data_IF_892697515666
#
_entry.id   IF_892697515666
#
_cell.length_a   1.000
_cell.length_b   1.000
_cell.length_c   1.000
_cell.angle_alpha   90.00
_cell.angle_beta   90.00
_cell.angle_gamma   90.00
#
_symmetry.space_group_name_H-M   'P 1'
#
loop_
_entity.id
_entity.type
_entity.pdbx_description
1 polymer ?
#
# COMPACT_ATOMS: atom_id res chain seq x y z
N UNK A 1 -51.10 16.69 -40.94
CA UNK A 1 -49.81 15.76 -40.95
C UNK A 1 -48.86 16.20 -39.39
N UNK A 2 -49.30 15.18 -38.39
CA UNK A 2 -48.31 15.17 -37.52
C UNK A 2 -46.76 14.64 -37.25
N UNK A 3 -45.67 15.94 -37.74
CA UNK A 3 -44.59 15.19 -37.34
C UNK A 3 -44.64 13.91 -35.80
N UNK A 4 -43.72 12.80 -36.58
CA UNK A 4 -43.45 11.81 -35.30
C UNK A 4 -42.31 13.14 -34.36
N UNK A 5 -42.41 13.02 -33.25
CA UNK A 5 -41.87 13.75 -31.95
C UNK A 5 -40.59 12.54 -31.77
N UNK A 6 -38.95 12.83 -32.19
CA UNK A 6 -37.98 12.08 -32.03
C UNK A 6 -37.65 12.16 -30.67
N UNK A 7 -38.02 10.79 -29.89
CA UNK A 7 -37.29 10.82 -28.51
C UNK A 7 -35.72 10.48 -28.80
N UNK A 8 -35.17 12.09 -28.40
CA UNK A 8 -33.63 11.32 -28.02
C UNK A 8 -33.50 11.26 -26.89
N UNK A 9 -33.14 9.78 -27.00
CA UNK A 9 -33.04 9.14 -25.42
C UNK A 9 -31.10 9.71 -25.27
N UNK A 10 -30.95 10.61 -24.38
CA UNK A 10 -29.98 10.72 -23.71
C UNK A 10 -29.67 9.50 -23.28
N UNK A 11 -28.66 8.53 -23.75
CA UNK A 11 -28.10 7.75 -22.28
C UNK A 11 -27.00 8.55 -21.39
N UNK A 12 -27.01 8.54 -20.41
CA UNK A 12 -26.10 8.97 -19.61
C UNK A 12 -25.17 7.66 -19.42
N UNK A 13 -24.08 7.94 -19.63
CA UNK A 13 -22.98 6.99 -19.42
C UNK A 13 -22.64 7.34 -17.86
N UNK A 14 -23.38 6.60 -17.00
CA UNK A 14 -22.86 6.69 -15.48
C UNK A 14 -21.60 5.74 -15.63
N UNK A 15 -20.29 6.93 -15.41
CA UNK A 15 -19.30 6.32 -15.61
C UNK A 15 -19.28 5.97 -13.93
N UNK A 16 -18.81 4.24 -13.68
CA UNK A 16 -18.66 3.34 -12.47
C UNK A 16 -17.21 4.30 -11.90
N UNK A 17 -16.73 5.28 -11.21
CA UNK A 17 -15.46 5.50 -10.45
C UNK A 17 -15.01 3.96 -9.35
N UNK A 18 -14.55 3.54 -10.61
CA UNK A 18 -13.75 1.79 -9.48
C UNK A 18 -13.08 2.46 -8.13
N UNK A 19 -13.17 2.06 -6.85
CA UNK A 19 -13.10 2.80 -6.15
C UNK A 19 -11.21 1.85 -6.44
N UNK A 20 -10.19 2.06 -6.08
CA UNK A 20 -9.08 1.46 -5.68
C UNK A 20 -9.60 0.59 -4.47
N UNK A 21 -9.12 -1.30 -4.78
CA UNK A 21 -9.19 -1.96 -3.53
C UNK A 21 -8.00 -2.23 -3.13
N UNK A 22 -8.83 -1.74 -1.98
CA UNK A 22 -7.35 -1.93 -0.32
C UNK A 22 -7.09 -0.83 0.16
N UNK A 23 -6.16 -0.71 0.95
CA UNK A 23 -5.95 0.50 2.21
C UNK A 23 -4.26 1.39 1.19
N UNK A 24 -4.59 2.62 1.20
CA UNK A 24 -3.34 3.38 0.86
C UNK A 24 -1.79 2.95 1.76
N UNK A 25 -0.93 3.41 1.08
CA UNK A 25 0.56 2.97 1.39
C UNK A 25 0.87 3.94 3.23
N UNK A 26 0.16 4.90 3.06
CA UNK A 26 -0.34 5.65 4.52
C UNK A 26 -0.76 5.57 5.28
N UNK A 27 -2.00 4.66 5.09
CA UNK A 27 -2.71 3.86 6.12
C UNK A 27 -2.00 2.68 6.64
N UNK A 28 -1.54 1.74 5.73
CA UNK A 28 -0.70 1.06 5.92
C UNK A 28 0.34 0.89 7.00
N UNK A 29 1.15 2.13 6.58
CA UNK A 29 2.63 2.10 7.45
C UNK A 29 1.72 2.77 8.85
N UNK A 30 1.14 2.97 9.36
CA UNK A 30 0.48 3.03 10.44
C UNK A 30 0.99 2.31 10.91
N UNK A 31 0.37 1.14 10.96
CA UNK A 31 0.39 0.02 11.94
C UNK A 31 2.33 -0.59 12.00
N UNK A 32 2.92 -0.32 10.95
CA UNK A 32 4.68 -0.44 11.14
C UNK A 32 5.03 0.85 12.34
N UNK A 33 4.45 1.94 12.15
CA UNK A 33 5.11 2.86 13.47
C UNK A 33 4.76 2.61 14.58
N UNK A 34 3.53 1.53 15.45
CA UNK A 34 3.51 1.21 16.29
C UNK A 34 4.75 0.69 17.05
N UNK A 35 5.68 -0.14 16.50
CA UNK A 35 6.31 -0.73 16.97
C UNK A 35 7.79 0.01 16.32
N UNK A 36 8.41 0.35 14.62
CA UNK A 36 9.22 1.08 14.03
C UNK A 36 9.47 2.68 14.57
N UNK A 37 8.88 3.11 15.46
CA UNK A 37 8.40 4.50 16.16
C UNK A 37 7.74 5.40 15.15
N UNK A 38 7.71 6.44 15.38
CA UNK A 38 7.09 7.68 14.38
C UNK A 38 7.39 7.90 13.21
N UNK A 39 7.28 7.80 11.97
CA UNK A 39 7.34 7.51 10.66
C UNK A 39 8.72 6.84 10.53
N UNK A 40 8.45 5.43 11.35
CA UNK A 40 9.69 4.82 10.82
C UNK A 40 10.97 5.16 11.55
N UNK A 41 10.97 6.20 12.28
CA UNK A 41 12.98 6.76 13.11
C UNK A 41 13.04 5.67 13.97
N UNK A 42 12.34 4.69 14.54
CA UNK A 42 13.32 3.62 15.15
C UNK A 42 12.69 4.16 16.83
N UNK A 43 12.65 2.99 17.15
CA UNK A 43 12.38 3.39 18.81
C UNK A 43 13.57 2.14 19.54
N UNK A 44 13.78 2.48 20.37
CA UNK A 44 14.55 1.48 21.23
C UNK A 44 14.86 -0.16 20.82
N UNK A 45 15.81 -0.52 20.90
CA UNK A 45 15.47 -2.01 19.92
C UNK A 45 14.88 -2.58 18.96
N UNK A 46 14.26 -1.49 17.83
CA UNK A 46 13.50 -1.83 16.80
C UNK A 46 13.97 -1.29 15.63
N UNK A 47 14.53 -1.82 14.23
CA UNK A 47 15.24 -1.14 13.31
C UNK A 47 14.46 0.14 12.71
N UNK A 48 15.07 1.02 12.47
CA UNK A 48 14.66 2.30 11.42
C UNK A 48 14.00 1.69 10.17
N UNK A 49 12.89 2.27 9.57
CA UNK A 49 12.36 1.85 8.26
C UNK A 49 13.92 2.77 7.45
N UNK A 50 14.02 1.45 6.21
CA UNK A 50 14.66 2.36 5.11
C UNK A 50 13.87 3.55 4.34
N UNK A 51 13.92 4.54 4.77
CA UNK A 51 12.91 5.95 4.09
C UNK A 51 13.64 6.12 2.82
N UNK A 52 13.66 6.42 1.97
CA UNK A 52 14.27 6.85 0.50
C UNK A 52 14.55 5.52 -0.37
N UNK A 53 14.46 4.10 0.43
CA UNK A 53 15.28 3.05 -0.45
C UNK A 53 14.47 2.26 -0.56
N UNK A 54 13.50 2.28 -1.54
CA UNK A 54 11.92 1.48 -1.87
C UNK A 54 12.59 0.27 -2.67
N UNK A 55 13.54 -0.51 -2.98
CA UNK A 55 13.92 -1.80 -3.54
C UNK A 55 14.54 -2.27 -1.63
N UNK A 56 15.23 -1.58 -1.56
CA UNK A 56 15.42 -2.56 -0.12
C UNK A 56 14.71 -3.04 0.88
N UNK A 57 13.59 -1.80 0.80
CA UNK A 57 12.55 -2.06 1.62
C UNK A 57 11.39 -2.95 0.89
N UNK A 58 11.03 -3.16 -0.46
CA UNK A 58 10.77 -4.54 -1.02
C UNK A 58 11.11 -6.17 -0.72
N UNK A 59 13.15 -5.72 -0.78
CA UNK A 59 13.61 -7.33 -1.02
C UNK A 59 13.93 -7.41 0.52
N UNK A 60 13.86 -6.78 1.49
CA UNK A 60 13.67 -7.31 3.28
C UNK A 60 12.65 -7.60 3.58
N UNK A 61 11.51 -7.24 3.19
CA UNK A 61 9.82 -7.62 3.30
C UNK A 61 9.87 -8.54 2.67
N UNK A 62 10.34 -8.77 1.29
CA UNK A 62 9.50 -10.25 0.38
C UNK A 62 10.82 -11.46 1.49
N UNK A 63 11.68 -11.15 1.45
CA UNK A 63 12.87 -11.89 2.00
C UNK A 63 12.21 -12.48 3.58
N UNK A 64 11.47 -11.74 4.40
CA UNK A 64 10.83 -12.17 5.96
C UNK A 64 9.52 -12.75 5.38
N UNK A 65 8.85 -12.45 4.62
CA UNK A 65 7.58 -13.08 4.02
C UNK A 65 7.91 -14.94 3.66
N UNK A 66 8.92 -14.91 2.50
CA UNK A 66 9.25 -16.02 2.10
C UNK A 66 10.19 -16.92 3.82
N UNK A 67 10.08 -16.68 4.91
CA UNK A 67 11.31 -16.93 5.94
C UNK A 67 12.51 -17.04 5.59
N UNK A 68 13.26 -16.54 4.82
CA UNK A 68 14.42 -16.14 4.11
C UNK A 68 15.39 -15.58 5.21
N UNK A 69 15.15 -14.66 6.18
CA UNK A 69 15.65 -13.96 6.45
C UNK A 69 15.63 -14.23 8.65
N UNK A 70 16.31 -14.03 9.05
CA UNK A 70 15.95 -14.31 10.36
C UNK A 70 15.20 -12.87 10.95
N UNK A 71 13.93 -13.53 11.86
CA UNK A 71 13.40 -12.19 12.50
C UNK A 71 12.67 -12.88 13.87
N UNK A 72 12.23 -12.05 14.25
CA UNK A 72 11.29 -12.51 15.72
C UNK A 72 10.25 -12.33 15.36
N UNK A 73 9.39 -11.52 14.72
CA UNK A 73 7.96 -11.55 14.31
C UNK A 73 7.75 -10.92 12.39
N UNK A 74 9.08 -10.19 12.13
CA UNK A 74 8.81 -9.92 10.70
C UNK A 74 8.03 -10.56 9.67
N UNK A 75 8.57 -12.30 10.36
CA UNK A 75 8.10 -12.87 8.70
C UNK A 75 6.75 -13.08 9.00
N UNK A 76 6.48 -12.98 10.32
CA UNK A 76 4.53 -13.25 10.59
C UNK A 76 3.83 -11.47 10.40
N UNK A 77 4.64 -10.38 10.30
CA UNK A 77 4.04 -8.84 9.92
C UNK A 77 3.69 -8.96 8.60
N UNK A 78 5.31 -9.93 7.53
CA UNK A 78 5.47 -9.45 5.85
C UNK A 78 4.10 -10.40 5.37
N UNK A 79 3.74 -11.66 6.18
CA UNK A 79 2.92 -12.86 5.49
C UNK A 79 1.36 -11.82 5.27
N UNK A 80 1.13 -10.62 6.33
CA UNK A 80 0.02 -10.36 6.21
C UNK A 80 -0.18 -9.64 5.02
N UNK A 81 0.87 -9.04 4.28
CA UNK A 81 0.52 -8.35 3.09
C UNK A 81 1.38 -8.88 1.86
N UNK A 82 0.06 -8.63 0.67
CA UNK A 82 0.46 -9.46 -0.62
C UNK A 82 1.88 -8.55 -1.36
N UNK A 83 2.80 -8.66 -2.44
CA UNK A 83 3.56 -8.37 -3.16
C UNK A 83 3.21 -7.09 -3.71
N UNK A 84 1.87 -6.55 -4.02
CA UNK A 84 1.65 -5.62 -4.28
C UNK A 84 1.44 -4.63 -3.15
N UNK A 85 0.89 -4.91 -1.99
CA UNK A 85 0.85 -4.01 -1.01
C UNK A 85 1.91 -3.56 -0.57
N UNK A 86 3.03 -5.25 -0.23
CA UNK A 86 4.34 -4.46 0.14
C UNK A 86 5.23 -3.52 -0.40
N UNK A 87 5.05 -3.43 -2.21
CA UNK A 87 5.78 -2.38 -3.32
C UNK A 87 4.71 -1.28 -2.94
N UNK A 88 3.65 -0.73 -2.32
CA UNK A 88 2.82 0.38 -1.71
C UNK A 88 3.50 0.82 -0.68
N UNK A 89 3.63 0.32 0.27
CA UNK A 89 4.39 0.87 1.59
C UNK A 89 5.81 0.90 1.46
N UNK A 90 6.54 0.31 0.29
CA UNK A 90 7.96 0.54 -0.09
C UNK A 90 7.99 1.73 -0.41
N UNK A 91 6.76 2.47 -1.92
CA UNK A 91 6.64 3.20 -2.47
C UNK A 91 6.55 4.84 -1.40
N UNK A 92 5.26 4.21 -0.52
CA UNK A 92 5.35 5.41 0.59
C UNK A 92 6.78 5.76 1.04
N UNK A 93 6.95 5.06 2.53
CA UNK A 93 8.39 5.05 2.93
C UNK A 93 9.46 5.75 1.83
N UNK A 94 9.62 5.30 0.38
CA UNK A 94 10.78 6.15 -0.11
C UNK A 94 10.25 7.69 -0.74
N UNK A 95 9.17 8.29 -0.26
CA UNK A 95 8.89 9.33 -0.57
C UNK A 95 9.00 10.12 0.82
N UNK A 96 9.01 9.92 1.89
CA UNK A 96 9.23 10.24 2.96
C UNK A 96 10.32 10.98 3.18
N UNK A 97 10.95 12.31 3.21
CA UNK A 97 12.23 12.66 3.60
C UNK A 97 12.91 13.18 4.83
#
# INVERSE_FOLDING_TARGET
MRAPAAFVATLLAATVAVAQDGPSGQAMVQTCYVCHGPEGRSVEGVPVLMRGQKEFVVRQMIEFKADRRPATIMNRIAKSYSDEQIATIADYLAALK
#
